data_IF_397830446514
#
_entry.id   IF_397830446514
#
_cell.length_a   1.000
_cell.length_b   1.000
_cell.length_c   1.000
_cell.angle_alpha   90.00
_cell.angle_beta   90.00
_cell.angle_gamma   90.00
#
_symmetry.space_group_name_H-M   'P 1'
#
loop_
_entity.id
_entity.type
_entity.pdbx_description
1 polymer ?
#
# COMPACT_ATOMS: atom_id res chain seq x y z
N UNK A 1 0.66 16.30 20.70
CA UNK A 1 -0.05 16.42 19.04
C UNK A 1 -1.11 16.89 19.65
N UNK A 2 -1.58 18.01 19.11
CA UNK A 2 -3.25 18.27 19.10
C UNK A 2 -3.90 18.21 17.73
N UNK A 3 -4.78 17.12 17.42
CA UNK A 3 -5.12 16.80 16.25
C UNK A 3 -6.08 17.54 15.97
N UNK A 4 -6.36 19.05 14.49
CA UNK A 4 -7.66 19.79 13.96
C UNK A 4 -8.84 18.64 14.32
N UNK A 5 -9.69 19.05 15.08
CA UNK A 5 -11.07 18.66 14.80
C UNK A 5 -11.57 17.94 13.33
N UNK A 6 -11.78 16.63 13.12
CA UNK A 6 -12.77 16.44 11.80
C UNK A 6 -13.52 16.71 11.61
N UNK A 7 -13.83 17.50 10.71
CA UNK A 7 -14.84 18.12 10.08
C UNK A 7 -15.77 17.60 8.73
N UNK A 8 -16.90 16.59 9.29
CA UNK A 8 -17.07 16.00 7.62
C UNK A 8 -18.05 16.74 6.89
N UNK A 9 -17.17 16.40 5.45
CA UNK A 9 -18.08 17.06 4.59
C UNK A 9 -20.13 17.05 4.74
N UNK A 10 -20.39 18.02 4.58
CA UNK A 10 -22.07 17.86 4.85
C UNK A 10 -22.98 17.09 3.85
N UNK A 11 -22.28 16.35 3.14
CA UNK A 11 -23.44 15.51 2.56
C UNK A 11 -23.13 13.43 2.71
N UNK A 12 -21.78 14.19 3.84
CA UNK A 12 -21.47 13.00 4.40
C UNK A 12 -20.84 13.28 5.99
N UNK A 13 -22.10 13.63 6.94
CA UNK A 13 -21.84 13.78 8.14
C UNK A 13 -21.42 12.05 9.04
N UNK A 14 -21.80 11.17 8.90
CA UNK A 14 -21.35 9.91 9.06
C UNK A 14 -20.72 9.00 8.52
N UNK A 15 -19.93 8.13 8.83
CA UNK A 15 -18.48 7.28 8.54
C UNK A 15 -19.59 5.98 7.81
N UNK A 16 -20.46 5.91 7.53
CA UNK A 16 -20.65 4.54 6.68
C UNK A 16 -20.78 5.25 5.07
N UNK A 17 -21.20 6.15 5.03
CA UNK A 17 -21.41 6.98 4.11
C UNK A 17 -20.50 7.00 3.28
N UNK A 18 -19.66 7.70 4.44
CA UNK A 18 -17.86 7.81 3.64
C UNK A 18 -17.11 6.89 2.83
N UNK A 19 -17.59 5.53 3.77
CA UNK A 19 -16.53 4.48 3.37
C UNK A 19 -17.59 4.05 2.01
N UNK A 20 -18.88 3.76 2.16
CA UNK A 20 -19.67 3.18 0.95
C UNK A 20 -19.44 3.88 0.02
N UNK A 21 -19.07 5.05 -0.30
CA UNK A 21 -18.63 6.17 -1.50
C UNK A 21 -17.50 6.24 -1.97
N UNK A 22 -16.43 6.05 -0.66
CA UNK A 22 -15.00 5.69 -1.22
C UNK A 22 -15.25 4.60 -1.90
N UNK A 23 -16.31 3.64 -1.92
CA UNK A 23 -16.01 2.09 -2.49
C UNK A 23 -16.13 2.05 -3.88
N UNK A 24 -16.70 3.58 -4.60
CA UNK A 24 -17.21 3.69 -5.90
C UNK A 24 -15.99 4.87 -6.28
N UNK A 25 -15.43 5.24 -5.54
CA UNK A 25 -14.41 6.57 -6.34
C UNK A 25 -13.14 5.98 -7.36
N UNK A 26 -13.34 6.39 -7.94
CA UNK A 26 -12.40 6.50 -9.34
C UNK A 26 -10.63 5.87 -9.21
N UNK A 27 -10.34 5.03 -9.40
CA UNK A 27 -9.24 4.46 -9.42
C UNK A 27 -8.29 5.63 -10.12
N UNK A 28 -6.88 6.05 -9.38
CA UNK A 28 -5.88 6.83 -10.64
C UNK A 28 -4.66 6.01 -10.47
N UNK A 29 -3.87 5.80 -11.99
CA UNK A 29 -2.94 5.38 -11.99
C UNK A 29 -1.61 6.07 -11.04
N UNK A 30 -1.04 5.46 -10.86
CA UNK A 30 0.16 6.12 -9.74
C UNK A 30 1.47 5.75 -10.89
N UNK A 31 1.11 5.05 -11.80
CA UNK A 31 2.30 4.92 -12.76
C UNK A 31 3.61 3.79 -12.10
N UNK A 32 3.21 3.32 -11.19
CA UNK A 32 3.97 2.34 -10.33
C UNK A 32 4.71 0.87 -11.60
N UNK A 33 5.57 1.07 -11.23
CA UNK A 33 6.93 -0.36 -11.63
C UNK A 33 6.65 -2.01 -10.44
N UNK A 34 6.49 -3.02 -11.11
CA UNK A 34 6.44 -4.00 -10.56
C UNK A 34 7.82 -4.71 -10.55
N UNK A 35 8.11 -4.75 -8.79
CA UNK A 35 9.60 -5.88 -8.62
C UNK A 35 9.16 -7.16 -7.76
N UNK A 36 10.15 -7.43 -8.21
CA UNK A 36 10.22 -8.51 -6.70
C UNK A 36 11.41 -8.33 -5.82
N UNK A 37 11.58 -8.72 -4.33
CA UNK A 37 12.38 -8.53 -3.66
C UNK A 37 12.60 -10.33 -2.90
N UNK A 38 13.74 -10.79 -2.96
CA UNK A 38 13.79 -11.96 -2.19
C UNK A 38 13.57 -12.27 -0.40
N UNK A 39 13.28 -12.89 0.09
CA UNK A 39 12.71 -12.91 1.40
C UNK A 39 14.13 -13.93 2.19
N UNK A 40 14.55 -13.63 3.37
CA UNK A 40 15.47 -14.64 4.52
C UNK A 40 15.24 -15.99 4.29
N UNK A 41 14.15 -16.01 4.24
CA UNK A 41 13.38 -17.71 3.96
C UNK A 41 13.15 -18.61 2.69
N UNK A 42 13.76 -17.89 1.48
CA UNK A 42 14.24 -18.29 0.18
C UNK A 42 12.37 -18.08 -0.88
N UNK A 43 11.89 -17.17 0.03
CA UNK A 43 10.24 -16.84 -0.84
C UNK A 43 10.58 -15.25 -1.17
N UNK A 44 9.68 -14.61 -2.15
CA UNK A 44 9.55 -13.53 -2.68
C UNK A 44 8.52 -12.57 -1.98
N UNK A 45 8.78 -10.98 -2.52
CA UNK A 45 7.60 -10.14 -2.14
C UNK A 45 7.23 -9.11 -3.34
N UNK A 46 5.99 -9.20 -3.44
CA UNK A 46 6.35 -8.69 -4.76
C UNK A 46 5.45 -6.54 -4.39
N UNK A 47 6.34 -6.08 -5.08
CA UNK A 47 6.21 -4.28 -4.78
C UNK A 47 5.66 -3.69 -5.93
N UNK A 48 4.74 -2.56 -5.50
CA UNK A 48 4.92 -1.40 -6.44
C UNK A 48 5.35 -0.63 -5.94
N UNK A 49 6.28 -0.29 -7.14
CA UNK A 49 7.25 1.34 -6.90
C UNK A 49 7.16 2.58 -7.78
N UNK A 50 7.17 3.67 -6.92
CA UNK A 50 6.91 4.98 -7.58
C UNK A 50 8.44 5.81 -7.22
N UNK A 51 8.97 6.05 -8.50
CA UNK A 51 10.01 6.95 -8.51
C UNK A 51 10.60 6.78 -7.07
N UNK A 52 11.38 5.67 -7.20
CA UNK A 52 12.35 5.20 -6.31
C UNK A 52 13.77 5.61 -6.88
N UNK A 53 14.37 6.53 -7.93
CA UNK A 53 15.46 7.20 -8.18
C UNK A 53 15.78 8.75 -7.73
N UNK A 54 14.60 9.58 -7.29
CA UNK A 54 15.07 10.68 -7.37
C UNK A 54 15.39 11.35 -5.87
N UNK A 55 15.64 10.57 -4.60
CA UNK A 55 16.96 10.68 -3.94
C UNK A 55 15.54 11.34 -2.66
N UNK A 56 13.97 11.00 -2.76
CA UNK A 56 13.25 11.53 -1.95
C UNK A 56 12.56 10.45 -0.34
N UNK A 57 12.20 11.03 0.52
CA UNK A 57 11.63 9.90 1.28
C UNK A 57 10.83 8.93 0.71
N UNK A 58 10.61 7.77 1.27
CA UNK A 58 9.94 7.01 0.76
C UNK A 58 8.60 6.66 1.30
N UNK A 59 7.47 6.35 0.87
CA UNK A 59 6.50 6.41 2.23
C UNK A 59 6.50 4.58 1.52
N UNK A 60 6.29 3.92 2.85
CA UNK A 60 5.65 2.24 2.68
C UNK A 60 4.33 2.48 2.99
N UNK A 61 3.46 1.71 2.39
CA UNK A 61 2.74 1.23 1.89
C UNK A 61 1.87 -0.12 2.16
N UNK A 62 1.16 -0.45 2.90
CA UNK A 62 0.24 -1.89 3.43
C UNK A 62 -1.11 -1.95 3.04
N UNK A 63 -1.58 -2.79 2.79
CA UNK A 63 -3.00 -3.06 2.53
C UNK A 63 -3.71 -3.36 3.74
N UNK A 64 -4.99 -3.81 3.51
CA UNK A 64 -5.52 -4.34 4.33
C UNK A 64 -6.16 -5.93 4.43
N UNK A 65 -6.22 -6.60 5.46
CA UNK A 65 -6.61 -7.84 4.72
C UNK A 65 -7.33 -8.39 3.78
N UNK A 66 -6.77 -9.36 3.03
CA UNK A 66 -7.28 -9.76 1.31
C UNK A 66 -7.17 -8.66 0.73
N UNK A 67 -6.25 -7.70 0.93
CA UNK A 67 -6.13 -6.42 -0.37
C UNK A 67 -4.56 -7.06 -1.17
N UNK A 68 -4.63 -5.72 -1.56
CA UNK A 68 -3.32 -6.01 -3.03
C UNK A 68 -3.17 -4.35 -2.93
N UNK A 69 -1.75 -3.62 -3.74
CA UNK A 69 -1.22 -2.99 -3.92
C UNK A 69 -2.50 -2.65 -4.88
N UNK A 70 -3.20 -3.30 -5.98
CA UNK A 70 -3.81 -3.17 -6.80
C UNK A 70 -5.73 -2.16 -6.09
N UNK A 71 -5.91 -2.13 -5.26
CA UNK A 71 -6.83 -1.96 -4.48
C UNK A 71 -6.85 -0.33 -4.97
N UNK A 72 -8.12 0.03 -4.73
CA UNK A 72 -8.47 2.04 -4.79
C UNK A 72 -7.59 3.15 -4.05
N UNK A 73 -7.77 2.43 -2.69
CA UNK A 73 -7.20 3.77 -1.89
C UNK A 73 -5.47 3.38 -1.88
N UNK A 74 -4.86 2.17 -1.89
CA UNK A 74 -3.28 2.28 -2.28
C UNK A 74 -2.77 2.93 -3.59
N UNK A 75 -3.88 2.58 -4.68
CA UNK A 75 -3.46 3.33 -5.93
C UNK A 75 -3.35 4.93 -6.20
N UNK A 76 -4.44 5.63 -5.75
CA UNK A 76 -4.97 6.80 -5.22
C UNK A 76 -3.94 7.65 -3.95
N UNK A 77 -3.40 6.67 -2.90
CA UNK A 77 -2.46 7.66 -2.29
C UNK A 77 -1.41 7.32 -3.19
N UNK A 78 -0.78 6.10 -3.80
CA UNK A 78 0.70 6.21 -4.15
C UNK A 78 0.59 7.45 -5.81
N UNK A 79 -0.48 7.40 -6.47
CA UNK A 79 -0.52 8.75 -7.46
C UNK A 79 -0.10 10.04 -6.27
N UNK A 80 -1.07 10.48 -5.43
CA UNK A 80 -1.15 11.69 -4.35
C UNK A 80 0.28 12.08 -3.71
N UNK A 81 0.83 10.67 -3.17
CA UNK A 81 2.06 10.87 -3.15
C UNK A 81 3.41 11.06 -4.31
N UNK A 82 2.88 10.70 -4.97
CA UNK A 82 4.05 11.26 -6.73
C UNK A 82 3.55 12.66 -7.11
N UNK A 83 2.17 12.98 -6.88
CA UNK A 83 1.87 14.56 -7.49
C UNK A 83 2.69 15.34 -6.27
N UNK A 84 2.48 14.95 -4.94
CA UNK A 84 3.51 15.82 -4.38
C UNK A 84 4.94 15.77 -3.89
N UNK A 85 5.47 14.36 -4.99
CA UNK A 85 7.00 15.03 -5.15
C UNK A 85 7.28 13.71 -4.53
N UNK A 86 6.79 12.84 -3.46
CA UNK A 86 7.28 11.31 -2.69
C UNK A 86 7.23 10.56 -3.64
N UNK A 87 8.59 9.53 -3.15
CA UNK A 87 8.43 8.51 -3.63
C UNK A 87 7.47 7.59 -3.07
N UNK A 88 7.30 6.03 -3.30
CA UNK A 88 6.01 5.63 -2.61
C UNK A 88 6.07 3.75 -3.17
N UNK A 89 6.40 3.42 -1.66
CA UNK A 89 6.47 1.63 -1.64
C UNK A 89 5.30 0.47 -1.39
N UNK A 90 4.50 0.33 -2.26
CA UNK A 90 3.09 -0.68 -1.77
C UNK A 90 4.09 -1.97 -1.55
N UNK A 91 3.78 -3.11 -1.22
CA UNK A 91 4.16 -4.54 -0.50
C UNK A 91 2.71 -5.04 -0.59
N UNK A 92 2.46 -6.11 -1.52
CA UNK A 92 1.53 -7.10 -1.40
C UNK A 92 2.35 -8.19 -0.47
N UNK A 93 1.57 -8.22 0.67
CA UNK A 93 1.80 -9.52 1.55
C UNK A 93 1.31 -10.97 0.33
N UNK A 94 2.29 -11.74 1.42
CA UNK A 94 2.26 -12.92 0.57
C UNK A 94 1.37 -13.84 0.19
N UNK A 95 0.86 -14.02 -0.70
CA UNK A 95 -0.12 -14.66 -1.39
C UNK A 95 -1.44 -13.67 -1.89
N UNK A 96 -1.35 -12.29 -1.70
CA UNK A 96 -2.09 -10.98 -2.36
C UNK A 96 -1.48 -10.31 -3.40
N UNK A 97 -0.02 -11.19 -3.94
CA UNK A 97 0.29 -10.24 -5.36
C UNK A 97 -0.35 -11.38 -6.50
N UNK A 98 0.23 -11.08 -7.46
CA UNK A 98 -0.08 -11.65 -8.87
C UNK A 98 0.53 -13.40 -8.57
N UNK A 99 1.39 -13.46 -7.90
CA UNK A 99 2.03 -15.04 -7.73
C UNK A 99 1.14 -15.45 -5.82
N UNK A 100 1.21 -16.93 -6.15
CA UNK A 100 1.28 -17.44 -4.79
C UNK A 100 2.91 -17.52 -4.68
N UNK A 101 2.70 -17.37 -3.09
CA UNK A 101 4.55 -17.44 -2.72
C UNK A 101 4.99 -18.64 -2.51
N UNK A 102 6.30 -19.15 -2.22
CA UNK A 102 6.77 -19.81 -2.55
C UNK A 102 6.83 -21.11 -1.01
N UNK A 103 6.39 -20.52 0.19
CA UNK A 103 6.88 -20.95 1.09
C UNK A 103 5.13 -21.38 1.90
N UNK A 104 5.41 -22.37 2.73
CA UNK A 104 4.30 -22.78 3.25
C UNK A 104 4.00 -21.14 4.44
N UNK A 105 4.12 -19.90 4.79
CA UNK A 105 4.18 -19.19 5.37
C UNK A 105 3.34 -18.01 4.83
N UNK A 106 2.23 -17.23 5.34
CA UNK A 106 1.20 -16.31 4.88
C UNK A 106 1.06 -15.24 5.69
N UNK A 107 1.11 -14.10 5.22
CA UNK A 107 0.63 -12.84 6.19
C UNK A 107 -0.68 -13.04 7.34
N UNK A 108 -0.21 -12.71 8.30
CA UNK A 108 -1.49 -12.31 9.34
C UNK A 108 -0.98 -11.23 10.53
N UNK A 109 -1.88 -10.68 11.46
CA UNK A 109 -2.18 -9.80 12.08
C UNK A 109 -0.63 -9.43 12.91
N UNK A 110 0.17 -10.50 13.12
CA UNK A 110 1.23 -10.63 13.59
C UNK A 110 2.62 -10.77 13.28
N UNK A 111 2.33 -11.26 11.89
CA UNK A 111 3.51 -10.96 10.81
C UNK A 111 4.39 -9.64 10.97
N UNK A 112 5.93 -9.73 10.99
CA UNK A 112 6.43 -8.52 11.10
C UNK A 112 7.81 -8.39 10.55
N UNK A 113 8.32 -9.76 9.78
CA UNK A 113 9.45 -10.15 9.37
C UNK A 113 9.53 -9.58 7.73
N UNK A 114 8.42 -9.80 6.98
CA UNK A 114 8.26 -8.83 5.64
C UNK A 114 8.13 -7.54 5.87
N UNK A 115 7.91 -6.90 6.71
CA UNK A 115 8.13 -5.46 7.03
C UNK A 115 9.71 -4.83 7.15
N UNK A 116 10.26 -5.96 8.29
CA UNK A 116 11.46 -5.72 8.15
C UNK A 116 12.46 -5.79 7.42
N UNK A 117 12.10 -6.86 6.29
CA UNK A 117 12.63 -7.15 5.03
C UNK A 117 12.51 -5.88 4.40
N UNK A 118 11.27 -5.40 3.42
CA UNK A 118 11.05 -4.18 2.80
C UNK A 118 11.83 -3.02 3.14
N UNK A 119 11.83 -3.07 4.85
CA UNK A 119 12.77 -1.87 5.40
C UNK A 119 14.70 -1.78 5.22
N UNK A 120 14.57 -2.80 5.04
CA UNK A 120 16.42 -3.57 4.97
C UNK A 120 16.54 -3.04 3.08
N UNK A 121 15.78 -3.37 2.51
CA UNK A 121 15.88 -3.23 1.31
C UNK A 121 15.93 -1.92 0.64
#
# INVERSE_FOLDING_TARGET
>A
IEFEKFKPVWWAPEVHSQTVIASFSKTKDPLSERIEIVTPDNDFLELEVVDLKNGKPVVALFHGLEGSSERHYIQNLMSDLRNAGYSSVALNFRGCGKKMNLQRRMYHSGETEDYKTLFKW
#
